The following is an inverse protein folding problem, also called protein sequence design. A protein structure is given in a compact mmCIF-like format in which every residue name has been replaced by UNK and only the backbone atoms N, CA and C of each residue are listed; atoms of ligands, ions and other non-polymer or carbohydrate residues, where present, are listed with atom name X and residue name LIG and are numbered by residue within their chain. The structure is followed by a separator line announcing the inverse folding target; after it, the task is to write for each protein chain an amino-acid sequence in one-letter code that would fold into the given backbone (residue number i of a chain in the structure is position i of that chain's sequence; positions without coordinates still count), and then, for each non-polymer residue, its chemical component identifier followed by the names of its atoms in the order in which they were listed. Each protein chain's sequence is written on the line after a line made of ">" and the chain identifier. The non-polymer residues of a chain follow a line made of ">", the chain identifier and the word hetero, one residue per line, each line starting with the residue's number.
data_IF_892591215698
#
_entry.id   IF_892591215698
#
_cell.length_a   1.000
_cell.length_b   1.000
_cell.length_c   1.000
_cell.angle_alpha   90.00
_cell.angle_beta   90.00
_cell.angle_gamma   90.00
#
_symmetry.space_group_name_H-M   'P 1'
#
loop_
_entity.id
_entity.type
_entity.pdbx_description
1 polymer ?
#
# COMPACT_ATOMS: atom_id res chain seq x y z
N UNK A 1 13.07 1.44 -13.98
CA UNK A 1 11.58 0.77 -14.42
C UNK A 1 10.77 2.26 -13.69
N UNK A 2 10.36 2.85 -13.93
CA UNK A 2 9.21 4.12 -14.16
C UNK A 2 8.34 3.15 -13.15
N UNK A 3 7.47 3.77 -11.49
CA UNK A 3 7.33 3.46 -10.18
C UNK A 3 6.16 4.90 -10.14
N UNK A 4 4.67 4.04 -10.20
CA UNK A 4 3.95 5.29 -9.49
C UNK A 4 3.31 5.25 -8.28
N UNK A 5 3.25 5.72 -6.72
CA UNK A 5 2.59 5.31 -5.90
C UNK A 5 1.58 6.66 -5.33
N UNK A 6 0.36 6.02 -4.82
CA UNK A 6 -0.30 6.89 -4.24
C UNK A 6 -0.39 6.90 -2.45
N UNK A 7 0.91 8.34 -2.09
CA UNK A 7 0.82 8.26 -0.36
C UNK A 7 0.60 9.57 0.02
N UNK A 8 0.52 10.40 1.46
CA UNK A 8 0.84 11.05 1.81
C UNK A 8 1.76 12.18 1.54
N UNK A 9 2.91 11.46 1.98
CA UNK A 9 4.68 12.01 1.44
C UNK A 9 5.42 11.56 0.66
N UNK A 10 6.35 11.87 0.42
CA UNK A 10 7.24 11.64 -0.71
C UNK A 10 7.95 10.47 0.10
N UNK A 11 8.17 10.69 1.24
CA UNK A 11 9.12 9.18 1.75
C UNK A 11 8.46 7.93 1.68
N UNK A 12 6.86 8.10 2.83
CA UNK A 12 6.28 6.88 2.18
C UNK A 12 5.80 6.31 1.32
N UNK A 13 6.04 6.99 -0.28
CA UNK A 13 5.72 6.22 -1.30
C UNK A 13 7.33 5.67 -1.77
N UNK A 14 8.43 6.04 -1.37
CA UNK A 14 9.84 5.80 -1.81
C UNK A 14 10.00 4.18 -0.83
N UNK A 15 9.01 4.33 0.54
CA UNK A 15 9.21 3.54 1.75
C UNK A 15 8.32 2.05 0.44
N UNK A 16 7.39 2.81 0.53
CA UNK A 16 6.10 1.43 -0.67
C UNK A 16 7.02 1.08 -2.02
N UNK A 17 7.76 1.79 -2.45
CA UNK A 17 8.49 1.45 -3.55
C UNK A 17 10.22 0.48 -2.94
N UNK A 18 10.46 0.59 -2.08
CA UNK A 18 11.72 -0.70 -1.84
C UNK A 18 10.93 -1.51 -1.69
N UNK A 19 9.53 -2.04 -0.98
CA UNK A 19 9.06 -2.71 -0.37
C UNK A 19 8.43 -3.80 -1.76
N UNK A 20 7.78 -3.30 -2.62
CA UNK A 20 7.07 -4.01 -4.04
C UNK A 20 8.56 -4.29 -4.73
N UNK A 21 9.44 -3.63 -4.95
CA UNK A 21 10.93 -4.04 -5.71
C UNK A 21 12.02 -5.31 -4.77
N UNK A 22 11.53 -5.35 -3.42
CA UNK A 22 11.96 -6.20 -2.63
C UNK A 22 11.24 -7.52 -3.33
N UNK A 23 9.72 -7.52 -2.92
CA UNK A 23 8.53 -8.74 -3.33
C UNK A 23 8.65 -9.20 -4.37
N UNK A 24 8.69 -8.17 -5.66
CA UNK A 24 8.37 -8.56 -6.74
C UNK A 24 9.53 -8.74 -7.65
N UNK A 25 10.56 -8.28 -7.29
CA UNK A 25 11.48 -8.48 -8.19
C UNK A 25 12.98 -8.87 -7.42
N UNK A 26 12.95 -8.96 -6.16
CA UNK A 26 13.78 -9.63 -5.18
C UNK A 26 14.84 -8.72 -4.88
N UNK A 27 14.75 -7.58 -5.53
CA UNK A 27 15.76 -6.62 -4.92
C UNK A 27 16.28 -6.08 -3.78
N UNK A 28 17.46 -5.99 -3.22
CA UNK A 28 17.78 -5.16 -1.88
C UNK A 28 17.72 -3.85 -1.89
N UNK A 29 17.89 -3.14 -0.83
CA UNK A 29 17.78 -1.46 -1.15
C UNK A 29 18.99 -1.05 -1.62
N UNK A 30 20.31 -1.58 -1.28
CA UNK A 30 21.58 -0.86 -2.09
C UNK A 30 21.99 -0.67 -3.72
N UNK A 31 20.80 -1.87 -4.19
CA UNK A 31 20.92 -2.42 -5.38
C UNK A 31 19.87 -1.31 -6.30
N UNK A 32 18.91 -0.18 -5.50
CA UNK A 32 18.17 0.38 -6.31
C UNK A 32 18.88 1.85 -6.06
N UNK A 33 18.44 2.89 -7.23
CA UNK A 33 18.69 3.79 -7.34
C UNK A 33 18.10 4.74 -7.99
N UNK A 34 17.09 5.89 -7.04
CA UNK A 34 16.48 6.96 -7.72
C UNK A 34 16.96 7.91 -8.73
N UNK A 35 16.37 7.48 -9.76
CA UNK A 35 16.82 8.81 -10.48
C UNK A 35 15.82 10.03 -10.52
N UNK A 36 14.45 10.31 -10.32
CA UNK A 36 14.00 11.27 -9.74
C UNK A 36 12.42 10.69 -9.11
N UNK A 37 12.33 11.23 -8.68
CA UNK A 37 10.51 11.27 -7.64
C UNK A 37 10.53 12.80 -7.75
N UNK A 38 8.99 12.89 -8.05
CA UNK A 38 8.04 14.01 -8.24
C UNK A 38 6.85 13.85 -7.81
N UNK A 39 6.42 14.65 -7.49
CA UNK A 39 4.55 14.44 -7.16
C UNK A 39 3.54 15.15 -8.76
N UNK A 40 3.14 13.95 -8.85
CA UNK A 40 1.88 14.13 -9.99
C UNK A 40 0.97 14.20 -9.46
N UNK A 41 0.06 15.14 -10.25
CA UNK A 41 -1.54 15.48 -10.69
C UNK A 41 -2.00 14.28 -11.14
N UNK A 42 -3.06 13.89 -10.38
CA UNK A 42 -4.46 12.80 -10.84
C UNK A 42 -4.49 12.86 -12.09
N UNK A 43 -4.83 13.38 -13.10
CA UNK A 43 -5.18 13.59 -14.47
C UNK A 43 -3.78 12.77 -15.02
N UNK A 44 -2.54 12.70 -14.55
CA UNK A 44 -1.40 12.33 -15.60
C UNK A 44 -0.79 11.49 -15.59
N UNK A 45 -1.62 10.31 -14.05
CA UNK A 45 -0.81 9.32 -13.86
C UNK A 45 -1.48 7.90 -14.65
N UNK A 46 -0.12 7.34 -14.82
CA UNK A 46 -0.02 6.20 -16.06
C UNK A 46 -0.47 5.11 -15.82
N UNK A 47 -0.75 4.48 -14.36
CA UNK A 47 -0.79 3.27 -14.10
C UNK A 47 -2.27 2.82 -13.68
N UNK A 48 -2.87 1.97 -14.01
CA UNK A 48 -4.15 1.53 -13.48
C UNK A 48 -4.51 1.05 -12.09
N UNK A 49 -3.14 0.39 -11.94
CA UNK A 49 -3.68 0.48 -10.31
C UNK A 49 -3.42 1.57 -9.53
N UNK A 50 -3.26 2.78 -9.73
CA UNK A 50 -3.04 4.39 -9.03
C UNK A 50 -4.50 4.96 -9.42
N UNK A 51 -5.21 4.64 -10.73
CA UNK A 51 -5.98 5.36 -11.99
C UNK A 51 -7.31 4.95 -10.95
N UNK A 52 -7.40 3.57 -10.55
CA UNK A 52 -8.57 2.87 -10.09
C UNK A 52 -9.33 3.72 -8.56
N UNK A 53 -7.92 4.22 -7.94
CA UNK A 53 -8.38 5.16 -6.43
C UNK A 53 -9.03 6.63 -6.94
N UNK A 54 -8.61 7.10 -8.08
CA UNK A 54 -8.97 8.73 -8.59
C UNK A 54 -10.41 8.97 -7.87
N UNK A 55 -11.32 8.14 -8.65
CA UNK A 55 -13.24 8.45 -8.59
C UNK A 55 -13.41 9.00 -7.06
N UNK A 56 -14.13 9.82 -6.56
CA UNK A 56 -15.01 10.11 -5.64
C UNK A 56 -15.85 9.28 -4.67
N UNK A 57 -16.65 8.55 -6.33
CA UNK A 57 -17.40 7.61 -5.35
C UNK A 57 -16.84 5.90 -4.79
N UNK A 58 -16.36 5.83 -4.89
CA UNK A 58 -15.33 4.67 -4.51
C UNK A 58 -16.16 3.86 -3.55
N UNK A 59 -16.56 2.48 -3.70
CA UNK A 59 -16.92 2.04 -2.41
C UNK A 59 -16.42 0.80 -2.35
N UNK A 60 -15.61 0.47 -0.99
CA UNK A 60 -15.49 -1.14 -1.09
C UNK A 60 -15.83 -2.16 -0.08
N UNK A 61 -16.90 -3.25 -0.63
CA UNK A 61 -17.64 -4.02 0.62
C UNK A 61 -16.48 -4.73 1.77
N UNK A 62 -16.69 -4.61 2.42
CA UNK A 62 -15.82 -5.40 3.56
C UNK A 62 -16.02 -6.87 3.38
N UNK A 63 -15.76 -7.61 2.62
CA UNK A 63 -16.32 -9.41 2.07
C UNK A 63 -15.86 -10.17 3.32
N UNK A 64 -14.81 -9.76 4.54
CA UNK A 64 -14.34 -10.60 5.07
C UNK A 64 -13.64 -9.92 6.11
N UNK A 65 -14.54 -10.03 7.51
CA UNK A 65 -14.07 -9.15 8.38
C UNK A 65 -13.07 -10.60 9.31
N UNK A 66 -11.67 -10.13 9.25
CA UNK A 66 -10.74 -10.66 10.42
C UNK A 66 -11.07 -10.15 11.77
N UNK A 67 -11.48 -10.73 12.72
CA UNK A 67 -11.86 -9.91 14.20
C UNK A 67 -10.16 -9.94 14.73
N UNK A 68 -9.87 -8.52 14.64
CA UNK A 68 -8.51 -8.48 15.45
C UNK A 68 -8.74 -7.83 17.49
N UNK A 69 -8.72 -8.23 18.18
CA UNK A 69 -8.76 -7.67 19.70
C UNK A 69 -7.98 -6.39 19.82
N UNK A 70 -8.83 -5.71 20.07
CA UNK A 70 -8.24 -3.68 20.38
C UNK A 70 -6.91 -3.99 20.91
N UNK A 71 -6.44 -4.88 21.73
CA UNK A 71 -5.52 -4.79 22.77
C UNK A 71 -4.74 -6.28 22.60
N UNK A 72 -3.00 -6.63 23.17
CA UNK A 72 -2.84 -7.73 23.37
C UNK A 72 -3.16 -8.55 24.35
N UNK A 73 -3.36 -8.02 25.36
CA UNK A 73 -4.14 -9.01 26.70
C UNK A 73 -5.46 -9.58 26.37
N UNK A 74 -6.07 -9.22 25.27
CA UNK A 74 -7.50 -9.30 25.33
C UNK A 74 -7.49 -10.66 24.07
N UNK A 75 -6.29 -10.93 23.86
CA UNK A 75 -5.90 -12.06 22.63
C UNK A 75 -6.29 -13.80 23.19
N UNK A 76 -7.37 -14.35 23.29
CA UNK A 76 -7.72 -15.99 24.18
C UNK A 76 -7.21 -16.75 23.17
N UNK A 77 -6.85 -17.52 23.45
CA UNK A 77 -6.62 -19.01 22.40
C UNK A 77 -7.83 -19.40 22.13
N UNK A 78 -9.01 -19.52 22.95
CA UNK A 78 -9.92 -20.20 22.56
C UNK A 78 -11.04 -19.40 23.30
N UNK A 79 -12.52 -19.05 22.00
CA UNK A 79 -13.46 -18.15 22.29
C UNK A 79 -14.42 -18.83 22.19
N UNK A 80 -15.14 -18.59 23.47
CA UNK A 80 -16.77 -19.39 23.49
C UNK A 80 -17.77 -18.58 22.26
N UNK A 81 -18.39 -19.27 21.74
CA UNK A 81 -19.21 -18.41 20.73
C UNK A 81 -20.79 -19.76 21.61
N UNK A 82 -21.65 -18.44 21.84
CA UNK A 82 -22.72 -19.48 21.84
C UNK A 82 -23.45 -20.17 20.30
#
# INVERSE_FOLDING_TARGET
>A
MYKEYRDTTLNGAVEQMYTEMASRHRVRSPCIQNIKTATVHFNICKRDNTKQFHKSDIRFPLVYQKVRPLTRKLKTTFKASM
#
